data_IF_604523323472
#
_entry.id   IF_604523323472
#
_cell.length_a   1.000
_cell.length_b   1.000
_cell.length_c   1.000
_cell.angle_alpha   90.00
_cell.angle_beta   90.00
_cell.angle_gamma   90.00
#
_symmetry.space_group_name_H-M   'P 1'
#
loop_
_entity.id
_entity.type
_entity.pdbx_description
1 polymer ?
#
# COMPACT_ATOMS: atom_id res chain seq x y z
N UNK A 1 -10.13 9.90 5.74
CA UNK A 1 -11.19 9.88 4.76
C UNK A 1 -12.01 10.74 5.01
N UNK A 2 -12.86 11.12 5.70
CA UNK A 2 -14.24 11.72 6.75
C UNK A 2 -14.34 13.31 5.98
N UNK A 3 -13.21 13.82 5.88
CA UNK A 3 -13.16 15.64 5.58
C UNK A 3 -12.88 15.95 4.01
N UNK A 4 -12.29 14.70 3.80
CA UNK A 4 -11.97 14.91 2.37
C UNK A 4 -13.04 14.52 1.30
N UNK A 5 -14.09 13.46 1.84
CA UNK A 5 -15.35 13.25 0.92
C UNK A 5 -16.29 14.91 1.46
N UNK A 6 -15.83 15.87 1.91
CA UNK A 6 -16.52 16.78 2.00
C UNK A 6 -16.40 18.10 0.98
N UNK A 7 -14.79 17.88 0.15
CA UNK A 7 -14.10 18.93 -0.44
C UNK A 7 -15.27 18.57 -2.15
N UNK A 8 -15.30 19.85 -2.46
CA UNK A 8 -15.86 19.72 -4.01
C UNK A 8 -15.04 19.26 -4.97
N UNK A 9 -16.32 18.49 -5.86
CA UNK A 9 -15.40 17.37 -6.94
C UNK A 9 -14.52 17.93 -7.90
N UNK A 10 -14.30 19.32 -8.55
CA UNK A 10 -13.45 20.03 -8.92
C UNK A 10 -11.71 20.03 -8.60
N UNK A 11 -11.77 20.08 -6.98
CA UNK A 11 -10.56 19.87 -6.34
C UNK A 11 -9.60 18.58 -6.85
N UNK A 12 -10.53 17.87 -7.00
CA UNK A 12 -9.95 16.46 -7.39
C UNK A 12 -8.87 16.20 -8.78
N UNK A 13 -9.38 16.90 -9.48
CA UNK A 13 -8.70 17.59 -11.00
C UNK A 13 -7.11 17.46 -11.17
N UNK A 14 -6.90 18.15 -10.07
CA UNK A 14 -4.69 18.27 -9.75
C UNK A 14 -4.94 17.80 -8.68
N UNK A 15 -5.48 16.71 -7.96
CA UNK A 15 -4.86 15.43 -6.97
C UNK A 15 -3.36 14.98 -7.64
N UNK A 16 -3.37 14.51 -8.85
CA UNK A 16 -2.40 13.99 -9.25
C UNK A 16 -0.87 14.80 -9.24
N UNK A 17 -1.12 16.27 -9.49
CA UNK A 17 0.03 17.22 -8.92
C UNK A 17 0.42 17.72 -7.74
N UNK A 18 -0.30 17.16 -6.52
CA UNK A 18 0.33 17.62 -4.89
C UNK A 18 1.26 16.39 -4.48
N UNK A 19 1.94 15.23 -5.11
CA UNK A 19 2.53 14.26 -4.83
C UNK A 19 3.27 14.46 -5.91
N UNK A 20 3.26 15.03 -6.58
CA UNK A 20 4.28 15.08 -8.17
C UNK A 20 5.20 16.48 -7.34
N UNK A 21 4.81 17.55 -7.01
CA UNK A 21 5.30 18.59 -6.68
C UNK A 21 6.45 18.05 -5.47
N UNK A 22 6.15 17.48 -4.63
CA UNK A 22 6.59 16.95 -3.32
C UNK A 22 7.54 16.24 -3.94
N UNK A 23 7.82 15.47 -4.67
CA UNK A 23 8.39 14.29 -4.72
C UNK A 23 9.62 14.81 -5.91
N UNK A 24 9.14 15.15 -6.74
CA UNK A 24 10.28 15.92 -7.90
C UNK A 24 10.92 17.12 -7.90
N UNK A 25 10.18 18.29 -6.93
CA UNK A 25 10.77 19.59 -6.59
C UNK A 25 10.94 19.54 -5.29
N UNK A 26 10.31 19.02 -4.08
CA UNK A 26 10.50 19.41 -2.82
C UNK A 26 11.55 18.53 -2.19
N UNK A 27 11.64 17.31 -2.70
CA UNK A 27 12.62 16.29 -2.08
C UNK A 27 14.12 16.81 -2.36
N UNK A 28 14.31 17.10 -3.51
CA UNK A 28 15.68 17.18 -4.38
C UNK A 28 16.13 18.70 -3.37
N UNK A 29 15.38 19.32 -2.88
CA UNK A 29 15.77 21.09 -2.50
C UNK A 29 15.89 20.55 -1.07
N UNK A 30 15.00 19.84 -0.51
CA UNK A 30 14.91 19.64 1.25
C UNK A 30 16.63 18.66 1.73
N UNK A 31 16.82 17.55 0.17
CA UNK A 31 17.92 16.98 0.69
C UNK A 31 19.37 17.51 0.56
N UNK A 32 19.31 19.16 -0.03
CA UNK A 32 20.76 19.72 -0.05
C UNK A 32 20.63 20.81 1.24
N UNK A 33 19.34 21.19 1.75
CA UNK A 33 19.59 21.87 3.04
C UNK A 33 19.44 20.91 4.17
N UNK A 34 20.55 20.95 5.06
CA UNK A 34 20.48 19.92 6.39
C UNK A 34 19.43 20.47 7.06
N UNK A 35 18.19 20.95 7.23
CA UNK A 35 17.66 20.95 8.06
C UNK A 35 16.03 20.51 7.91
N UNK A 36 16.50 20.02 9.54
CA UNK A 36 15.26 19.11 9.77
C UNK A 36 14.12 19.71 9.98
N UNK A 37 12.93 19.39 9.65
CA UNK A 37 11.44 20.34 9.64
C UNK A 37 10.71 19.23 10.37
N UNK A 38 10.52 19.30 11.10
CA UNK A 38 9.36 18.89 12.18
C UNK A 38 8.18 19.81 11.93
N UNK A 39 7.11 19.65 11.63
CA UNK A 39 5.67 20.04 11.55
C UNK A 39 4.97 19.69 10.84
N UNK A 40 3.96 19.21 10.51
CA UNK A 40 2.31 18.87 10.07
C UNK A 40 2.75 18.73 8.81
N UNK A 41 2.35 17.47 8.28
CA UNK A 41 2.15 16.85 6.77
C UNK A 41 1.50 16.01 7.27
N UNK A 42 0.98 15.14 8.26
CA UNK A 42 0.47 13.81 8.71
C UNK A 42 -0.28 13.40 7.66
N UNK A 43 -1.13 14.20 6.95
CA UNK A 43 -2.88 13.96 6.17
C UNK A 43 -2.88 13.86 4.86
N UNK A 44 -1.30 14.46 4.36
CA UNK A 44 -1.47 14.55 2.69
C UNK A 44 -0.10 14.19 2.27
N UNK A 45 0.82 13.60 2.80
CA UNK A 45 1.88 12.73 2.91
C UNK A 45 1.94 11.22 3.35
N UNK A 46 1.11 10.69 3.90
CA UNK A 46 1.00 9.39 4.42
C UNK A 46 0.78 8.36 3.17
N UNK A 47 0.36 8.63 2.06
CA UNK A 47 0.50 7.88 0.85
C UNK A 47 2.25 8.42 -0.35
N UNK A 48 3.05 8.85 0.25
CA UNK A 48 4.23 9.19 -0.90
C UNK A 48 5.63 9.34 0.06
N UNK A 49 5.29 9.80 1.64
CA UNK A 49 6.50 9.19 2.18
C UNK A 49 6.15 8.91 3.60
N UNK A 50 6.03 8.07 4.48
CA UNK A 50 6.06 7.73 5.68
C UNK A 50 7.21 9.18 6.20
N UNK A 51 6.46 9.84 7.08
CA UNK A 51 7.39 10.51 8.22
C UNK A 51 8.28 10.03 9.34
N UNK A 52 9.61 9.88 8.91
CA UNK A 52 10.78 9.19 9.17
C UNK A 52 11.01 9.11 11.00
N UNK A 53 9.94 7.98 11.49
CA UNK A 53 10.17 7.68 12.86
C UNK A 53 11.60 7.16 12.70
N UNK A 54 12.04 7.27 14.32
CA UNK A 54 13.23 6.63 13.93
C UNK A 54 13.80 4.99 14.28
N UNK A 55 12.40 4.29 14.52
CA UNK A 55 12.19 3.48 14.95
C UNK A 55 12.22 2.39 13.31
N UNK A 56 11.20 2.68 12.29
CA UNK A 56 10.83 2.48 11.25
C UNK A 56 12.44 2.56 10.56
N UNK A 57 13.39 3.39 10.73
CA UNK A 57 14.88 3.86 9.98
C UNK A 57 15.52 2.81 10.51
N UNK A 58 15.32 2.15 11.36
CA UNK A 58 16.02 0.81 11.75
C UNK A 58 15.42 -0.77 11.55
N UNK A 59 13.98 -0.15 11.10
CA UNK A 59 13.38 -1.96 11.03
C UNK A 59 13.87 -2.24 9.41
N UNK A 60 13.63 -0.88 8.75
CA UNK A 60 14.04 -0.85 7.03
C UNK A 60 15.78 -1.16 6.83
N UNK A 61 16.48 -0.87 7.66
CA UNK A 61 18.09 -1.52 7.61
C UNK A 61 17.89 -2.59 8.09
N UNK A 62 17.42 -3.66 9.52
CA UNK A 62 17.45 -4.95 9.03
C UNK A 62 17.06 -5.38 7.86
N UNK A 63 16.21 -5.03 7.59
CA UNK A 63 15.21 -5.53 6.01
C UNK A 63 16.68 -5.47 5.13
N UNK A 64 16.51 -4.49 4.98
CA UNK A 64 18.46 -4.62 3.77
C UNK A 64 19.67 -5.16 4.04
N UNK A 65 20.29 -5.51 5.22
CA UNK A 65 20.89 -6.47 5.96
C UNK A 65 20.41 -7.75 5.57
N UNK A 66 19.38 -7.98 5.92
CA UNK A 66 18.86 -9.49 5.79
C UNK A 66 19.23 -9.81 3.72
N UNK A 67 18.39 -8.69 3.27
CA UNK A 67 18.24 -8.61 1.79
C UNK A 67 19.78 -8.84 1.07
N UNK A 68 20.73 -8.24 1.91
CA UNK A 68 21.93 -8.15 1.33
C UNK A 68 22.85 -9.31 1.67
N UNK A 69 22.75 -9.98 2.52
CA UNK A 69 23.39 -11.02 3.32
C UNK A 69 22.50 -12.52 2.16
N UNK A 70 21.52 -12.61 1.96
CA UNK A 70 20.88 -13.43 1.97
C UNK A 70 20.54 -13.54 0.24
N UNK A 71 20.27 -12.69 -0.38
CA UNK A 71 20.57 -12.66 -2.23
C UNK A 71 21.12 -11.37 -2.91
N UNK A 72 21.92 -10.99 -2.13
CA UNK A 72 23.58 -10.37 -2.55
C UNK A 72 23.03 -8.55 -3.14
N UNK A 73 21.92 -8.36 -2.99
CA UNK A 73 21.53 -6.76 -3.13
C UNK A 73 22.54 -5.74 -2.29
N UNK A 74 23.11 -4.91 -2.96
CA UNK A 74 24.45 -4.38 -2.19
C UNK A 74 23.05 -2.79 -1.18
N UNK A 75 23.51 -2.53 -0.20
CA UNK A 75 22.77 -1.73 0.69
C UNK A 75 22.42 0.12 -0.54
N UNK A 76 23.60 -0.03 -0.58
CA UNK A 76 23.74 1.26 -1.76
C UNK A 76 22.90 0.94 -2.88
N UNK A 77 22.88 0.13 -3.62
CA UNK A 77 21.54 -0.13 -4.44
C UNK A 77 20.24 -0.62 -4.22
N UNK A 78 20.14 -1.09 -3.06
CA UNK A 78 18.51 -0.57 -2.14
C UNK A 78 18.09 0.74 -2.31
N UNK A 79 18.89 1.61 -1.54
CA UNK A 79 18.76 2.64 -1.15
C UNK A 79 18.50 3.78 -2.25
N UNK A 80 19.46 3.45 -3.56
CA UNK A 80 18.93 4.40 -4.75
C UNK A 80 17.31 3.22 -5.36
N UNK A 81 17.11 2.39 -5.04
CA UNK A 81 16.05 1.96 -5.72
C UNK A 81 14.86 2.87 -5.02
N UNK A 82 15.02 3.14 -3.40
CA UNK A 82 13.57 4.05 -2.87
C UNK A 82 14.07 5.15 -3.25
N UNK A 83 15.21 5.68 -3.74
CA UNK A 83 15.10 7.16 -4.39
C UNK A 83 14.55 7.38 -5.61
N UNK A 84 14.98 6.29 -6.73
CA UNK A 84 14.94 6.45 -7.89
C UNK A 84 13.38 5.95 -8.25
N UNK A 85 13.32 4.78 -7.72
CA UNK A 85 11.61 4.35 -8.06
C UNK A 85 9.96 4.97 -7.64
N UNK A 86 9.90 5.88 -6.73
CA UNK A 86 9.25 6.90 -6.85
C UNK A 86 9.05 8.39 -7.42
N UNK A 87 10.73 8.81 -7.92
CA UNK A 87 10.94 10.07 -8.79
C UNK A 87 10.30 9.30 -10.03
N UNK A 88 11.30 8.35 -10.47
CA UNK A 88 10.55 7.90 -12.32
C UNK A 88 8.77 7.69 -11.88
N UNK A 89 8.42 7.24 -10.99
CA UNK A 89 6.66 6.64 -11.07
C UNK A 89 6.13 8.52 -11.07
N UNK A 90 6.60 9.62 -10.33
CA UNK A 90 6.27 10.67 -10.24
C UNK A 90 6.26 11.41 -11.28
N UNK A 91 7.55 11.32 -12.36
CA UNK A 91 8.08 11.64 -13.29
C UNK A 91 7.34 11.48 -14.56
N UNK A 92 6.31 10.40 -14.27
CA UNK A 92 5.53 10.13 -15.11
C UNK A 92 3.53 11.01 -15.29
N UNK A 93 2.97 10.57 -16.09
CA UNK A 93 1.68 10.61 -16.20
C UNK A 93 1.02 10.31 -14.69
N UNK A 94 0.97 10.54 -13.96
CA UNK A 94 0.05 10.05 -12.36
C UNK A 94 -1.59 11.00 -12.77
N UNK A 95 -2.30 11.53 -13.84
CA UNK A 95 -3.56 11.60 -14.25
C UNK A 95 -4.53 10.73 -13.64
N UNK A 96 -4.22 9.77 -13.61
CA UNK A 96 -5.39 8.88 -13.26
C UNK A 96 -5.67 8.49 -11.64
N UNK A 97 -4.72 9.37 -10.63
CA UNK A 97 -5.02 9.64 -9.50
C UNK A 97 -5.76 10.22 -9.11
N UNK A 98 -6.23 10.95 -10.22
CA UNK A 98 -7.71 12.37 -10.06
C UNK A 98 -9.01 11.65 -9.76
N UNK A 99 -9.02 10.43 -10.86
CA UNK A 99 -10.01 9.17 -10.80
C UNK A 99 -10.05 8.53 -9.78
N UNK A 100 -8.56 8.26 -9.44
CA UNK A 100 -8.72 7.03 -8.18
C UNK A 100 -9.15 8.00 -6.60
N UNK A 101 -9.17 9.30 -6.81
CA UNK A 101 -9.17 9.95 -5.34
C UNK A 101 -10.81 10.17 -5.32
N UNK A 102 -11.49 10.72 -6.35
CA UNK A 102 -12.75 10.33 -6.70
C UNK A 102 -13.52 8.80 -6.62
N UNK A 103 -12.57 7.88 -6.98
CA UNK A 103 -13.17 6.51 -6.36
C UNK A 103 -13.20 6.02 -5.10
N UNK A 104 -12.42 6.45 -4.52
CA UNK A 104 -11.95 6.16 -2.65
C UNK A 104 -12.79 6.85 -2.30
N UNK A 105 -13.26 8.01 -2.83
CA UNK A 105 -14.11 8.82 -1.95
C UNK A 105 -15.20 8.60 -1.74
N UNK A 106 -15.91 7.42 -2.95
CA UNK A 106 -17.34 7.77 -3.55
C UNK A 106 -18.09 8.76 -4.51
N UNK A 107 -16.93 9.94 -4.85
CA UNK A 107 -17.38 10.75 -5.03
C UNK A 107 -17.70 10.88 -6.44
N UNK A 108 -19.15 9.79 -7.20
CA UNK A 108 -19.46 9.43 -8.43
C UNK A 108 -21.11 8.72 -8.21
N UNK A 109 -21.68 8.41 -9.52
CA UNK A 109 -23.08 8.06 -9.32
C UNK A 109 -23.27 6.88 -8.37
N UNK A 110 -23.88 6.27 -7.82
CA UNK A 110 -24.09 5.24 -7.00
C UNK A 110 -23.75 4.13 -7.64
N UNK A 111 -23.36 3.12 -7.35
CA UNK A 111 -22.82 1.73 -8.07
C UNK A 111 -21.56 2.31 -8.70
N UNK A 112 -20.48 2.94 -8.16
CA UNK A 112 -19.29 3.50 -8.44
C UNK A 112 -18.39 2.29 -8.19
N UNK A 113 -18.25 1.47 -7.62
CA UNK A 113 -17.38 0.50 -6.91
C UNK A 113 -18.12 -1.04 -7.81
N UNK A 114 -19.53 -0.81 -8.61
CA UNK A 114 -20.14 -2.01 -9.28
C UNK A 114 -20.54 -2.71 -7.76
N UNK A 115 -19.87 -4.10 -8.19
CA UNK A 115 -20.26 -5.17 -7.11
C UNK A 115 -19.67 -5.00 -5.64
N UNK A 116 -18.36 -4.62 -5.85
CA UNK A 116 -17.57 -4.04 -4.67
C UNK A 116 -18.05 -2.75 -3.68
N UNK A 117 -19.53 -2.08 -4.19
CA UNK A 117 -20.20 -1.59 -3.41
C UNK A 117 -20.40 -1.98 -1.79
N UNK A 118 -20.23 -3.92 -2.27
CA UNK A 118 -21.26 -4.66 -1.18
C UNK A 118 -19.27 -5.84 -0.93
N UNK A 119 -18.43 -5.38 -0.68
CA UNK A 119 -17.28 -5.85 -0.38
C UNK A 119 -17.32 -7.34 -0.07
N UNK A 120 -18.59 -7.87 0.97
CA UNK A 120 -18.72 -9.30 1.46
C UNK A 120 -19.43 -9.69 0.52
N UNK A 121 -20.33 -8.99 0.11
CA UNK A 121 -21.27 -9.72 -1.52
C UNK A 121 -20.03 -9.96 -2.68
N UNK A 122 -18.97 -9.09 -2.86
CA UNK A 122 -18.06 -9.21 -3.73
C UNK A 122 -16.98 -10.71 -3.52
N UNK A 123 -16.94 -10.76 -2.68
CA UNK A 123 -16.00 -12.11 -1.90
C UNK A 123 -16.95 -13.14 -2.52
N UNK A 124 -17.85 -13.48 -1.88
CA UNK A 124 -19.30 -14.46 -1.60
C UNK A 124 -19.46 -15.10 -3.08
N UNK A 125 -19.21 -13.69 -4.37
CA UNK A 125 -19.74 -14.22 -5.66
C UNK A 125 -18.31 -14.62 -6.66
N UNK A 126 -16.84 -14.43 -6.04
CA UNK A 126 -16.20 -14.45 -6.07
C UNK A 126 -15.52 -15.93 -6.25
N UNK A 127 -15.53 -16.38 -4.63
CA UNK A 127 -15.42 -18.00 -4.13
C UNK A 127 -16.96 -19.08 -4.75
N UNK A 128 -18.02 -18.44 -5.49
CA UNK A 128 -19.28 -19.09 -5.93
C UNK A 128 -18.17 -19.53 -7.30
N UNK A 129 -17.60 -18.32 -8.15
CA UNK A 129 -17.56 -18.76 -8.98
C UNK A 129 -16.06 -19.71 -9.34
N UNK A 130 -15.11 -19.30 -8.49
CA UNK A 130 -14.19 -20.29 -8.63
C UNK A 130 -14.53 -21.60 -7.97
N UNK A 131 -15.23 -21.90 -7.35
CA UNK A 131 -16.20 -23.50 -6.64
C UNK A 131 -16.57 -24.20 -8.18
N UNK A 132 -17.21 -23.44 -9.06
CA UNK A 132 -17.75 -24.13 -10.64
C UNK A 132 -16.48 -23.90 -11.18
N UNK A 133 -14.63 -24.39 -11.13
CA UNK A 133 -13.26 -24.22 -11.46
C UNK A 133 -12.51 -25.38 -10.62
N UNK A 134 -13.33 -26.03 -9.76
CA UNK A 134 -13.16 -26.85 -9.47
C UNK A 134 -11.49 -26.79 -8.52
N UNK A 135 -10.81 -25.85 -8.63
CA UNK A 135 -9.78 -24.76 -8.08
C UNK A 135 -10.07 -24.53 -6.16
N UNK A 136 -9.54 -24.94 -5.33
CA UNK A 136 -9.76 -24.42 -4.06
C UNK A 136 -9.04 -22.99 -4.03
N UNK A 137 -9.63 -21.64 -4.00
CA UNK A 137 -9.08 -20.41 -4.12
C UNK A 137 -8.38 -20.24 -2.70
N UNK A 138 -6.67 -20.05 -2.94
CA UNK A 138 -5.85 -19.52 -1.81
C UNK A 138 -5.71 -18.10 -1.56
N UNK A 139 -5.78 -17.37 -0.61
CA UNK A 139 -5.59 -15.74 -0.18
C UNK A 139 -4.57 -15.94 0.89
N UNK A 140 -3.76 -15.22 0.67
CA UNK A 140 -2.73 -15.07 1.32
C UNK A 140 -2.80 -13.04 1.48
N UNK A 141 -3.22 -12.60 2.84
CA UNK A 141 -2.96 -11.52 3.56
C UNK A 141 -2.50 -11.07 4.27
N UNK A 142 -0.95 -9.30 3.86
CA UNK A 142 0.37 -9.17 5.13
C UNK A 142 -0.66 -7.97 5.19
N UNK A 143 -0.77 -7.65 6.72
CA UNK A 143 -1.05 -6.62 7.12
C UNK A 143 0.18 -6.02 7.91
N UNK A 144 -0.05 -4.47 7.62
CA UNK A 144 1.84 -4.36 8.59
C UNK A 144 1.56 -3.85 9.56
N UNK A 145 2.08 -3.77 11.05
CA UNK A 145 2.07 -3.65 12.65
C UNK A 145 1.19 -2.47 12.51
N UNK A 146 2.19 -1.34 11.68
CA UNK A 146 1.72 0.32 12.30
C UNK A 146 1.26 1.01 10.05
N UNK A 147 0.04 0.34 9.96
CA UNK A 147 -0.63 0.66 9.10
C UNK A 147 -1.59 1.87 9.64
N UNK A 148 -0.75 3.63 8.80
CA UNK A 148 -2.13 4.46 9.51
C UNK A 148 -2.96 4.69 8.37
N UNK A 149 -2.97 4.04 7.15
CA UNK A 149 -3.95 4.40 6.03
C UNK A 149 -5.03 3.56 6.12
N UNK A 150 -5.07 2.33 6.78
CA UNK A 150 -5.81 1.14 6.88
C UNK A 150 -6.52 0.75 7.74
N UNK A 151 -5.54 0.77 9.73
CA UNK A 151 -5.67 1.24 10.52
C UNK A 151 -6.07 -0.44 11.00
N UNK A 152 -6.05 -0.37 11.97
CA UNK A 152 -6.72 -1.91 12.69
C UNK A 152 -8.41 -1.86 12.14
N UNK A 153 -9.10 -1.19 12.30
CA UNK A 153 -10.19 -1.73 11.63
C UNK A 153 -10.58 -1.79 10.73
N UNK A 154 -9.85 -1.29 9.33
CA UNK A 154 -9.98 -1.93 8.01
C UNK A 154 -9.38 -3.69 7.80
N UNK A 155 -8.77 -3.49 9.05
CA UNK A 155 -7.81 -4.75 9.04
C UNK A 155 -8.92 -5.87 9.11
N UNK A 156 -9.63 -5.24 10.44
CA UNK A 156 -10.93 -6.35 11.18
C UNK A 156 -11.39 -6.66 10.01
N UNK A 157 -12.21 -5.74 9.90
CA UNK A 157 -12.75 -5.77 8.39
C UNK A 157 -12.35 -6.60 7.22
N UNK A 158 -11.65 -6.36 6.42
CA UNK A 158 -11.06 -7.48 5.54
C UNK A 158 -11.04 -8.64 6.22
N UNK A 159 -10.23 -8.76 7.00
CA UNK A 159 -10.14 -10.08 7.92
C UNK A 159 -11.58 -10.67 7.94
N UNK A 160 -12.67 -10.42 8.47
CA UNK A 160 -13.98 -11.02 8.76
C UNK A 160 -15.03 -11.26 7.18
N UNK A 161 -14.60 -10.47 6.31
CA UNK A 161 -14.90 -10.56 4.76
C UNK A 161 -14.71 -12.10 4.40
N UNK A 162 -13.25 -12.42 4.39
CA UNK A 162 -12.92 -13.35 4.11
C UNK A 162 -12.51 -14.43 4.60
N UNK A 163 -13.00 -14.61 6.21
CA UNK A 163 -13.25 -15.64 6.93
C UNK A 163 -14.07 -16.39 7.39
N UNK A 164 -15.01 -15.39 6.64
CA UNK A 164 -16.85 -15.88 6.72
C UNK A 164 -16.96 -16.94 5.71
N UNK A 165 -16.29 -17.18 4.13
CA UNK A 165 -16.53 -17.71 3.04
C UNK A 165 -16.24 -19.64 3.70
N UNK A 166 -17.11 -20.45 3.08
CA UNK A 166 -16.76 -21.76 3.25
C UNK A 166 -15.69 -21.60 2.46
N UNK A 167 -14.90 -23.02 2.18
CA UNK A 167 -14.05 -23.55 1.18
C UNK A 167 -13.00 -22.54 0.42
N UNK A 168 -12.82 -21.06 0.86
CA UNK A 168 -11.05 -20.80 0.72
C UNK A 168 -10.03 -21.79 1.73
N UNK A 169 -8.62 -21.52 1.03
CA UNK A 169 -7.50 -21.81 1.94
C UNK A 169 -7.16 -20.30 2.13
N UNK A 170 -7.79 -19.48 3.49
CA UNK A 170 -7.54 -18.06 3.91
C UNK A 170 -6.74 -17.95 4.73
N UNK A 171 -5.22 -17.26 4.49
CA UNK A 171 -4.51 -16.76 6.23
C UNK A 171 -4.32 -15.54 5.98
N UNK A 172 -4.56 -14.73 7.10
CA UNK A 172 -3.68 -13.65 7.44
C UNK A 172 -2.62 -13.19 8.45
N UNK A 173 -1.72 -12.44 8.00
CA UNK A 173 -0.47 -12.34 8.77
C UNK A 173 -0.19 -10.80 9.33
N UNK A 174 0.35 -10.50 10.79
CA UNK A 174 0.72 -9.22 11.04
C UNK A 174 2.03 -8.96 10.64
N UNK A 175 2.67 -8.54 10.05
CA UNK A 175 4.32 -8.15 10.01
C UNK A 175 4.81 -7.36 11.02
N UNK A 176 5.64 -8.04 11.73
CA UNK A 176 6.16 -6.74 12.95
C UNK A 176 7.39 -5.89 12.16
N UNK A 177 7.06 -4.22 12.59
CA UNK A 177 8.51 -3.57 11.92
C UNK A 177 7.97 -3.38 10.68
N UNK A 178 6.53 -3.19 10.24
CA UNK A 178 6.33 -2.58 9.00
C UNK A 178 5.00 -1.81 9.03
N UNK A 179 5.37 -0.88 8.48
CA UNK A 179 4.14 0.35 7.85
C UNK A 179 3.63 0.43 6.55
N UNK A 180 2.93 0.74 5.83
CA UNK A 180 2.33 1.20 4.64
C UNK A 180 2.72 0.47 3.24
N UNK A 181 3.92 1.11 3.48
CA UNK A 181 4.55 1.13 2.52
C UNK A 181 5.77 -0.45 2.53
N UNK A 182 6.52 -0.16 4.04
CA UNK A 182 7.55 -1.25 3.95
C UNK A 182 7.02 -2.60 4.17
N UNK A 183 6.13 -3.23 4.17
CA UNK A 183 5.22 -4.10 4.06
C UNK A 183 5.53 -5.16 3.15
N UNK A 184 5.39 -4.19 1.91
CA UNK A 184 5.58 -4.34 0.33
C UNK A 184 7.23 -5.53 0.08
N UNK A 185 8.01 -4.40 0.77
CA UNK A 185 9.36 -4.91 0.90
C UNK A 185 9.84 -5.72 1.63
N UNK A 186 9.34 -6.42 2.49
CA UNK A 186 9.39 -7.41 3.88
C UNK A 186 10.10 -8.93 2.99
N UNK A 187 11.23 -8.76 3.23
CA UNK A 187 11.37 -10.03 2.91
C UNK A 187 10.97 -11.21 3.11
N UNK A 188 10.12 -11.25 4.51
CA UNK A 188 9.15 -12.35 4.76
C UNK A 188 8.66 -12.39 3.70
N UNK A 189 8.22 -11.65 3.70
CA UNK A 189 6.43 -11.38 2.98
C UNK A 189 6.48 -11.80 1.41
N UNK A 190 7.91 -11.32 0.84
CA UNK A 190 8.10 -11.38 -0.42
C UNK A 190 8.70 -13.39 -0.42
N UNK A 191 9.33 -13.55 0.55
CA UNK A 191 9.91 -14.82 0.47
C UNK A 191 8.70 -16.16 1.06
N UNK A 192 7.71 -15.78 1.74
CA UNK A 192 6.36 -16.49 1.51
C UNK A 192 5.82 -16.50 0.38
N UNK A 193 5.31 -15.18 -0.64
CA UNK A 193 4.40 -15.06 -1.57
C UNK A 193 5.63 -16.24 -2.72
N UNK A 194 6.73 -15.66 -2.76
CA UNK A 194 7.46 -16.61 -3.96
C UNK A 194 7.66 -18.46 -3.52
N UNK A 195 7.62 -18.77 -2.45
CA UNK A 195 7.57 -20.35 -1.89
C UNK A 195 5.87 -20.60 -2.53
N UNK A 196 5.17 -19.73 -2.30
CA UNK A 196 3.74 -20.09 -2.44
C UNK A 196 3.77 -20.29 -3.67
N UNK A 197 4.15 -19.42 -4.87
CA UNK A 197 3.98 -19.59 -5.75
C UNK A 197 4.73 -20.54 -6.63
N UNK A 198 6.07 -20.84 -6.20
CA UNK A 198 6.80 -21.76 -6.03
C UNK A 198 6.01 -23.34 -6.32
N UNK A 199 5.32 -23.74 -5.04
CA UNK A 199 4.60 -24.76 -4.69
C UNK A 199 3.72 -25.03 -5.47
N UNK A 200 3.26 -24.23 -6.36
CA UNK A 200 1.96 -24.40 -7.37
C UNK A 200 2.38 -25.01 -8.78
N UNK A 201 3.48 -25.10 -9.26
CA UNK A 201 4.50 -25.55 -10.20
C UNK A 201 4.82 -26.67 -10.24
#
# INVERSE_FOLDING_TARGET
>A
MQVASWLPTPIFSIWNQIPRLVVTQAIPTLALSGAVFNTTSSVITSGAFSGSNPDETKAVEVNRRKIEAGYGLSRDFQAKIDTELPRRIFSESTVGANREALLCLKKGPRGLWGVCDDYEDFIKRLVEGERAKTSKVKVRVFFAAEDSMIGVKGREYMDCCWKEQDDLDFESRIIANTDHDSVLQSIEVLESVFREVASRS
#
